data_IF_201106482177
#
_entry.id   IF_201106482177
#
_cell.length_a   1.000
_cell.length_b   1.000
_cell.length_c   1.000
_cell.angle_alpha   90.00
_cell.angle_beta   90.00
_cell.angle_gamma   90.00
#
_symmetry.space_group_name_H-M   'P 1'
#
loop_
_entity.id
_entity.type
_entity.pdbx_description
1 polymer ?
#
# COMPACT_ATOMS: atom_id res chain seq x y z
N UNK A 1 -2.58 12.76 -17.39
CA UNK A 1 -2.22 12.33 -16.31
C UNK A 1 -2.38 10.71 -15.48
N UNK A 2 -1.79 9.79 -15.43
CA UNK A 2 -1.79 8.57 -14.52
C UNK A 2 -2.81 8.61 -13.81
N UNK A 3 -3.70 8.08 -13.60
CA UNK A 3 -4.28 7.66 -12.65
C UNK A 3 -4.01 7.05 -11.48
N UNK A 4 -4.33 7.64 -10.25
CA UNK A 4 -4.15 7.65 -8.69
C UNK A 4 -4.73 6.56 -8.41
N UNK A 5 -3.98 5.67 -8.13
CA UNK A 5 -4.65 4.26 -7.71
C UNK A 5 -3.69 3.75 -6.64
N UNK A 6 -4.64 2.96 -5.61
CA UNK A 6 -3.85 2.34 -4.28
C UNK A 6 -2.50 1.36 -4.99
N UNK A 7 -1.55 1.46 -4.36
CA UNK A 7 -0.55 0.31 -4.79
C UNK A 7 -0.83 -0.52 -3.99
N UNK A 8 -1.87 -1.03 -3.14
CA UNK A 8 -1.97 -1.63 -2.25
C UNK A 8 -3.15 -3.19 -2.68
N UNK A 9 -3.00 -4.39 -2.16
CA UNK A 9 -3.68 -4.95 -2.62
C UNK A 9 -4.49 -5.13 -0.58
N UNK A 10 -5.84 -4.88 -0.81
CA UNK A 10 -6.64 -4.64 0.78
C UNK A 10 -7.62 -5.46 0.63
N UNK A 11 -7.73 -6.72 1.36
CA UNK A 11 -9.14 -7.61 1.78
C UNK A 11 -10.46 -6.31 1.70
N UNK A 12 -11.39 -6.16 0.96
CA UNK A 12 -12.54 -5.47 1.40
C UNK A 12 -12.09 -4.15 0.43
N UNK A 13 -11.27 -3.55 0.07
CA UNK A 13 -11.00 -2.95 -1.00
C UNK A 13 -11.70 -1.89 -1.78
N UNK A 14 -12.36 -0.71 -1.84
CA UNK A 14 -12.95 0.19 -2.37
C UNK A 14 -12.96 0.25 -3.77
N UNK A 15 -11.89 0.12 -4.68
CA UNK A 15 -11.22 0.54 -5.44
C UNK A 15 -12.42 0.34 -6.93
N UNK A 16 -13.30 -1.36 -6.89
CA UNK A 16 -14.07 -1.14 -7.77
C UNK A 16 -15.31 -0.92 -7.64
N UNK A 17 -15.99 -0.40 -6.43
CA UNK A 17 -16.99 0.43 -6.30
C UNK A 17 -16.94 1.72 -5.81
N UNK A 18 -15.62 2.53 -6.23
CA UNK A 18 -15.46 3.66 -6.41
C UNK A 18 -16.80 4.49 -6.97
N UNK A 19 -17.24 4.31 -8.51
CA UNK A 19 -18.50 5.05 -9.10
C UNK A 19 -19.14 4.44 -8.29
N UNK A 20 -19.93 3.91 -8.15
CA UNK A 20 -20.85 3.36 -7.07
C UNK A 20 -20.76 4.44 -5.99
N UNK A 21 -19.86 4.13 -5.08
CA UNK A 21 -19.65 5.03 -4.17
C UNK A 21 -19.97 6.12 -4.40
N UNK A 22 -19.42 6.80 -4.95
CA UNK A 22 -19.46 8.43 -5.26
C UNK A 22 -20.47 9.04 -6.10
N UNK A 23 -21.50 8.10 -6.36
CA UNK A 23 -23.16 7.99 -6.56
C UNK A 23 -23.95 8.70 -5.07
N UNK A 24 -23.65 8.16 -4.05
CA UNK A 24 -24.18 8.63 -3.12
C UNK A 24 -23.13 9.61 -2.11
N UNK A 25 -21.85 10.06 -2.48
CA UNK A 25 -21.33 11.06 -1.05
C UNK A 25 -21.50 12.80 -1.89
N UNK A 26 -21.82 13.15 -1.00
CA UNK A 26 -22.19 14.44 -2.02
C UNK A 26 -21.33 14.94 -2.42
N UNK A 27 -21.21 16.61 -3.13
CA UNK A 27 -20.43 17.20 -3.73
C UNK A 27 -19.76 17.76 -2.78
N UNK A 28 -18.11 17.72 -2.80
CA UNK A 28 -17.32 18.25 -1.67
C UNK A 28 -16.94 19.37 -1.81
N UNK A 29 -17.22 20.10 -2.77
CA UNK A 29 -16.36 21.64 -3.46
C UNK A 29 -16.59 22.92 -2.21
N UNK A 30 -17.05 22.83 -1.09
CA UNK A 30 -17.27 23.70 -0.14
C UNK A 30 -17.07 22.88 1.12
N UNK A 31 -16.60 21.96 1.00
CA UNK A 31 -15.57 21.34 2.48
C UNK A 31 -14.05 21.53 2.03
N UNK A 32 -13.85 21.55 3.56
CA UNK A 32 -12.58 21.89 3.70
C UNK A 32 -11.55 20.66 3.92
N UNK A 33 -12.30 19.86 4.53
CA UNK A 33 -11.63 18.67 5.42
C UNK A 33 -12.51 17.13 5.52
N UNK A 34 -11.43 16.12 4.76
CA UNK A 34 -11.67 14.55 4.38
C UNK A 34 -11.24 13.75 5.97
N UNK A 35 -11.94 13.25 6.23
CA UNK A 35 -11.51 12.42 7.31
C UNK A 35 -12.27 10.72 6.81
N UNK A 36 -11.11 10.37 7.08
CA UNK A 36 -10.70 8.35 6.96
C UNK A 36 -10.63 7.85 7.71
N UNK A 37 -11.19 7.24 9.19
CA UNK A 37 -10.74 6.67 10.17
C UNK A 37 -10.38 5.26 10.15
N UNK A 38 -10.44 4.65 8.69
CA UNK A 38 -10.40 3.12 8.48
C UNK A 38 -10.21 3.30 7.05
N UNK A 39 -9.12 3.63 6.89
CA UNK A 39 -7.95 3.73 6.13
C UNK A 39 -7.87 2.88 4.86
N UNK A 40 -7.03 1.38 5.18
CA UNK A 40 -7.68 0.31 4.73
C UNK A 40 -6.02 0.44 3.37
N UNK A 41 -6.46 0.06 2.34
CA UNK A 41 -5.92 0.36 0.99
C UNK A 41 -6.59 1.84 0.30
N UNK A 42 -6.40 2.86 1.04
CA UNK A 42 -6.72 4.06 1.00
C UNK A 42 -7.32 4.44 -0.58
N UNK A 43 -8.28 3.04 -1.11
CA UNK A 43 -8.91 3.90 -2.26
C UNK A 43 -9.60 5.08 -2.31
N UNK A 44 -10.52 5.30 -1.32
CA UNK A 44 -11.07 6.34 -0.84
C UNK A 44 -10.96 7.55 -0.90
N UNK A 45 -9.80 7.93 -0.09
CA UNK A 45 -9.14 8.70 0.31
C UNK A 45 -8.40 9.51 -1.35
N UNK A 46 -7.32 8.33 -1.56
CA UNK A 46 -6.74 9.03 -3.17
C UNK A 46 -8.00 9.29 -4.23
N UNK A 47 -9.08 9.05 -4.35
CA UNK A 47 -10.29 9.53 -5.33
C UNK A 47 -10.87 10.52 -5.00
N UNK A 48 -11.24 10.64 -3.63
CA UNK A 48 -11.17 12.29 -2.76
C UNK A 48 -9.89 13.33 -3.26
N UNK A 49 -8.80 12.87 -2.96
CA UNK A 49 -7.37 13.50 -3.28
C UNK A 49 -7.77 13.92 -4.63
N UNK A 50 -7.84 13.26 -5.67
CA UNK A 50 -7.98 13.43 -7.11
C UNK A 50 -8.94 14.32 -7.65
N UNK A 51 -10.32 14.27 -7.10
CA UNK A 51 -11.31 14.74 -7.38
C UNK A 51 -11.63 16.19 -6.70
N UNK A 52 -11.11 16.52 -5.60
CA UNK A 52 -11.12 17.95 -4.56
C UNK A 52 -9.62 18.19 -3.87
N UNK A 53 -8.61 18.58 -4.69
CA UNK A 53 -7.54 18.96 -4.65
C UNK A 53 -7.28 20.13 -3.35
N UNK A 54 -8.28 20.67 -3.44
CA UNK A 54 -7.88 21.80 -2.33
C UNK A 54 -8.84 21.07 -0.90
N UNK A 55 -9.14 20.11 -0.32
CA UNK A 55 -9.35 19.23 0.40
C UNK A 55 -8.20 18.54 1.24
N UNK A 56 -8.49 18.93 2.57
CA UNK A 56 -7.64 18.57 3.80
C UNK A 56 -7.69 17.04 3.92
N UNK A 57 -6.91 16.17 3.48
CA UNK A 57 -7.22 14.85 4.27
C UNK A 57 -6.83 14.51 5.26
N UNK A 58 -7.11 13.85 5.95
CA UNK A 58 -6.99 13.03 7.13
C UNK A 58 -7.33 11.68 7.31
N UNK A 59 -6.28 11.14 7.64
CA UNK A 59 -6.35 9.54 7.39
C UNK A 59 -6.44 9.23 8.86
N UNK A 60 -6.65 7.26 9.31
CA UNK A 60 -5.70 7.19 10.06
C UNK A 60 -6.60 5.39 9.82
N UNK A 61 -5.86 4.60 10.37
CA UNK A 61 -6.13 2.97 10.68
C UNK A 61 -5.41 2.36 11.81
N UNK A 62 -6.04 1.59 12.58
CA UNK A 62 -5.84 0.79 13.72
C UNK A 62 -4.34 -0.06 13.36
N UNK A 63 -4.42 -0.50 12.33
CA UNK A 63 -2.91 -1.39 11.95
C UNK A 63 -1.86 -0.26 11.46
N UNK A 64 -1.00 -0.88 12.81
CA UNK A 64 0.41 0.62 12.58
C UNK A 64 1.33 -0.07 11.36
N UNK A 65 1.51 -1.15 10.97
CA UNK A 65 2.32 -1.12 9.84
C UNK A 65 1.90 -0.72 8.43
N UNK A 66 0.39 -0.65 8.68
CA UNK A 66 -0.43 0.08 6.92
C UNK A 66 -0.08 1.47 7.37
N UNK A 67 -0.17 2.24 8.69
CA UNK A 67 0.45 2.97 8.66
C UNK A 67 1.14 3.97 8.22
N UNK A 68 2.21 3.07 9.34
CA UNK A 68 3.77 3.07 8.89
C UNK A 68 3.80 3.27 7.34
N UNK A 69 3.50 2.28 6.68
CA UNK A 69 3.61 2.26 5.05
C UNK A 69 3.10 3.57 4.38
N UNK A 70 1.55 3.71 4.49
CA UNK A 70 1.40 5.21 4.44
C UNK A 70 2.07 6.70 4.68
N UNK A 71 2.52 6.66 5.80
CA UNK A 71 3.50 7.72 6.14
C UNK A 71 4.82 7.63 5.35
N UNK A 72 5.25 6.78 5.49
CA UNK A 72 6.64 6.53 4.68
C UNK A 72 6.76 7.08 3.15
N UNK A 73 5.10 6.44 2.58
CA UNK A 73 4.58 6.69 1.56
C UNK A 73 5.10 8.13 0.88
N UNK A 74 4.51 8.76 1.80
CA UNK A 74 4.08 10.37 1.54
C UNK A 74 5.84 11.18 1.77
N UNK A 75 6.33 10.63 3.26
CA UNK A 75 7.11 11.09 3.42
C UNK A 75 8.47 10.75 2.97
N UNK A 76 9.01 10.08 2.34
CA UNK A 76 10.34 9.46 1.86
C UNK A 76 9.79 8.40 0.51
N UNK A 77 8.76 8.23 -0.55
CA UNK A 77 8.49 7.24 -1.49
C UNK A 77 9.53 7.28 -2.14
N UNK A 78 10.45 8.37 -2.46
CA UNK A 78 11.70 7.93 -3.38
C UNK A 78 12.28 7.24 -3.09
N UNK A 79 12.91 7.32 -1.41
CA UNK A 79 13.81 6.13 -0.94
C UNK A 79 13.84 4.70 -0.50
N UNK A 80 11.87 4.65 -0.57
CA UNK A 80 11.32 3.47 -0.76
C UNK A 80 10.77 2.57 -1.87
N UNK A 81 11.25 3.25 -2.74
CA UNK A 81 10.87 3.04 -4.41
C UNK A 81 12.60 2.23 -4.87
N UNK A 82 13.19 3.10 -4.19
CA UNK A 82 14.80 2.55 -4.59
C UNK A 82 14.76 1.20 -3.77
N UNK A 83 14.50 1.40 -2.42
CA UNK A 83 14.79 -0.12 -2.02
C UNK A 83 13.61 -1.26 -2.19
N UNK A 84 13.01 -0.73 -2.66
CA UNK A 84 12.23 -2.01 -3.58
C UNK A 84 12.54 -2.50 -4.53
N UNK A 85 13.58 -1.82 -5.45
CA UNK A 85 14.32 -1.70 -6.47
C UNK A 85 15.52 -3.06 -6.19
N UNK A 86 16.13 -2.34 -5.36
CA UNK A 86 17.14 -3.04 -4.24
C UNK A 86 16.54 -4.51 -4.50
N UNK A 87 15.74 -4.71 -3.64
CA UNK A 87 15.25 -5.90 -2.88
C UNK A 87 14.46 -6.87 -4.47
N UNK A 88 13.90 -5.97 -5.19
CA UNK A 88 13.32 -7.00 -6.27
C UNK A 88 14.93 -7.14 -7.06
N UNK A 89 16.04 -6.61 -7.41
CA UNK A 89 17.27 -7.22 -7.67
C UNK A 89 17.41 -8.62 -7.51
N UNK A 90 17.90 -8.53 -5.92
CA UNK A 90 18.59 -9.27 -5.20
C UNK A 90 17.62 -10.67 -5.36
N UNK A 91 16.49 -10.83 -5.25
CA UNK A 91 15.22 -11.58 -5.09
C UNK A 91 14.82 -12.07 -6.61
N UNK A 92 15.45 -12.05 -7.92
CA UNK A 92 14.99 -12.42 -9.41
C UNK A 92 13.85 -13.27 -9.59
N UNK A 93 13.98 -14.69 -8.88
CA UNK A 93 12.96 -15.32 -9.08
C UNK A 93 11.94 -15.94 -7.67
N UNK A 94 11.24 -17.41 -8.07
CA UNK A 94 10.35 -17.31 -7.30
C UNK A 94 10.65 -18.18 -5.76
N UNK A 95 11.83 -18.86 -6.35
CA UNK A 95 12.69 -19.59 -5.11
C UNK A 95 13.25 -18.39 -4.14
N UNK A 96 13.56 -17.73 -4.36
CA UNK A 96 14.15 -16.84 -3.76
C UNK A 96 13.63 -15.51 -3.19
N UNK A 97 12.23 -15.00 -3.47
CA UNK A 97 11.49 -14.69 -3.46
C UNK A 97 10.47 -15.05 -2.04
N UNK A 98 10.61 -16.26 -1.51
CA UNK A 98 10.02 -17.48 -0.29
C UNK A 98 10.98 -16.52 0.91
N UNK A 99 12.36 -16.67 0.54
CA UNK A 99 13.30 -16.01 1.38
C UNK A 99 12.90 -14.58 1.72
N UNK A 100 12.92 -13.57 0.85
CA UNK A 100 12.21 -12.02 1.36
C UNK A 100 10.71 -12.21 1.83
N UNK A 101 10.74 -13.07 1.48
CA UNK A 101 9.16 -13.08 2.44
C UNK A 101 9.10 -12.99 4.04
N UNK A 102 9.78 -14.45 3.98
CA UNK A 102 10.11 -14.87 5.31
C UNK A 102 10.56 -13.79 6.36
N UNK A 103 12.03 -13.10 5.70
CA UNK A 103 12.35 -11.89 6.40
C UNK A 103 11.33 -11.25 6.26
N UNK A 104 10.66 -10.12 5.52
CA UNK A 104 9.98 -9.18 5.81
C UNK A 104 8.69 -9.54 6.38
N UNK A 105 8.66 -10.75 7.04
CA UNK A 105 7.71 -11.10 8.15
C UNK A 105 7.98 -11.32 9.63
N UNK A 106 9.62 -11.34 9.91
CA UNK A 106 10.06 -10.54 10.68
C UNK A 106 10.17 -9.35 11.18
N UNK A 107 10.47 -8.30 9.82
CA UNK A 107 11.05 -7.17 10.13
C UNK A 107 9.59 -6.45 10.18
N UNK A 108 8.61 -6.47 9.39
CA UNK A 108 7.50 -5.63 9.69
C UNK A 108 7.05 -5.41 10.68
N UNK A 109 7.60 -5.97 12.24
CA UNK A 109 6.88 -5.48 13.54
C UNK A 109 7.95 -5.50 14.38
N UNK A 110 9.31 -5.46 13.70
CA UNK A 110 10.36 -5.00 14.14
C UNK A 110 10.54 -3.55 14.24
N UNK A 111 10.33 -3.15 16.18
CA UNK A 111 10.14 -1.57 15.80
C UNK A 111 12.07 -1.47 16.32
N UNK A 112 13.05 -2.23 16.61
CA UNK A 112 14.20 -1.66 16.38
C UNK A 112 14.88 -1.05 14.60
N UNK A 113 14.54 -1.57 13.88
CA UNK A 113 14.47 -1.18 12.25
C UNK A 113 13.63 0.05 12.13
N UNK A 114 14.43 0.88 11.00
CA UNK A 114 13.84 1.89 10.57
C UNK A 114 12.28 1.83 10.00
N UNK A 115 11.63 3.31 10.06
CA UNK A 115 10.45 3.03 9.65
C UNK A 115 10.44 2.74 7.89
N UNK A 116 11.43 3.31 7.60
CA UNK A 116 11.15 3.06 5.85
C UNK A 116 11.73 1.42 5.77
N UNK A 117 12.08 0.67 6.02
CA UNK A 117 12.39 -0.27 5.88
C UNK A 117 11.83 -1.37 6.34
N UNK A 118 10.69 -0.98 7.61
CA UNK A 118 9.16 -1.69 7.90
C UNK A 118 8.45 -1.53 6.91
N UNK A 119 8.36 -0.40 6.43
CA UNK A 119 7.42 -0.07 5.18
C UNK A 119 7.24 -0.99 3.80
N UNK A 120 8.87 -1.14 3.29
CA UNK A 120 9.44 -1.79 2.56
C UNK A 120 8.99 -3.10 3.29
N UNK A 121 9.00 -3.73 4.06
CA UNK A 121 8.63 -5.20 4.51
C UNK A 121 7.08 -5.49 4.36
N UNK A 122 5.98 -4.40 5.06
CA UNK A 122 5.51 -4.48 4.68
C UNK A 122 4.44 -4.25 3.02
N UNK A 123 5.12 -3.58 2.32
CA UNK A 123 5.10 -4.12 1.11
C UNK A 123 4.84 -5.14 0.22
N UNK A 124 6.23 -5.66 0.49
CA UNK A 124 6.31 -7.06 0.49
C UNK A 124 5.59 -7.77 0.42
N UNK A 125 5.31 -8.48 1.91
CA UNK A 125 3.98 -9.07 2.54
C UNK A 125 3.12 -9.10 1.53
N UNK A 126 2.41 -7.33 1.55
CA UNK A 126 1.26 -7.23 0.76
C UNK A 126 1.03 -8.08 -0.21
N UNK A 127 2.14 -7.71 -1.60
CA UNK A 127 2.58 -8.01 -2.73
C UNK A 127 2.81 -9.82 -2.46
N UNK A 128 3.08 -10.49 -1.98
CA UNK A 128 3.25 -11.67 -1.97
C UNK A 128 2.56 -12.86 -1.47
N UNK A 129 1.56 -12.19 -0.40
CA UNK A 129 0.34 -13.19 0.32
C UNK A 129 -0.57 -12.89 -0.83
N UNK A 130 -1.40 -13.94 -0.28
CA UNK A 130 -2.61 -14.84 -1.30
C UNK A 130 -3.82 -13.67 -1.12
N UNK A 131 -4.05 -12.73 -2.09
CA UNK A 131 -5.19 -11.81 -1.68
C UNK A 131 -5.02 -10.51 -1.27
N UNK A 132 -3.86 -10.44 -0.50
CA UNK A 132 -3.35 -9.14 0.24
C UNK A 132 -3.35 -9.45 1.69
N UNK A 133 -3.41 -11.06 1.80
CA UNK A 133 -4.07 -11.64 3.55
C UNK A 133 -2.97 -11.04 4.28
N UNK A 134 -2.50 -10.46 5.13
CA UNK A 134 -0.99 -10.18 6.32
C UNK A 134 -1.54 -11.03 7.13
N UNK A 135 -2.25 -11.90 7.08
CA UNK A 135 -2.56 -12.54 8.23
C UNK A 135 -2.10 -14.18 8.90
N UNK A 136 -2.29 -14.95 7.39
CA UNK A 136 -2.40 -16.43 7.54
C UNK A 136 -1.55 -16.59 6.00
N UNK A 137 -0.11 -16.33 5.73
CA UNK A 137 -0.22 -17.25 3.96
C UNK A 137 0.83 -17.26 3.93
N UNK A 138 1.11 -18.67 3.22
CA UNK A 138 2.13 -18.83 2.32
C UNK A 138 2.49 -18.03 1.29
N UNK A 139 3.86 -17.79 0.62
CA UNK A 139 3.55 -16.91 -0.25
C UNK A 139 2.82 -17.77 -1.66
N UNK A 140 2.01 -17.15 -2.03
CA UNK A 140 1.13 -17.96 -3.13
C UNK A 140 2.04 -18.51 -4.67
N UNK A 141 2.15 -19.39 -5.09
CA UNK A 141 2.53 -20.03 -6.34
C UNK A 141 2.81 -18.64 -7.50
N UNK A 142 1.33 -18.43 -7.47
CA UNK A 142 0.86 -17.59 -8.80
C UNK A 142 1.06 -15.88 -8.26
N UNK A 143 1.83 -15.59 -7.37
CA UNK A 143 2.13 -14.44 -6.82
C UNK A 143 3.51 -14.02 -6.87
N UNK A 144 4.31 -14.17 -8.28
CA UNK A 144 5.60 -13.72 -8.87
C UNK A 144 5.73 -12.39 -8.13
N UNK A 145 6.68 -11.92 -6.98
CA UNK A 145 7.05 -10.73 -6.63
C UNK A 145 7.41 -10.09 -8.26
N UNK A 146 7.91 -10.44 -8.97
CA UNK A 146 8.05 -9.69 -10.52
C UNK A 146 7.13 -8.89 -11.20
N UNK A 147 6.06 -9.26 -11.31
CA UNK A 147 5.45 -8.84 -12.34
C UNK A 147 4.32 -8.23 -11.67
N UNK A 148 4.78 -7.49 -10.23
CA UNK A 148 3.74 -6.29 -10.06
C UNK A 148 4.35 -5.37 -8.78
N UNK A 149 5.89 -5.42 -9.06
CA UNK A 149 6.50 -4.36 -8.43
C UNK A 149 6.44 -3.28 -9.38
N UNK A 150 6.41 -1.68 -9.54
CA UNK A 150 6.25 -1.21 -10.46
C UNK A 150 7.56 -1.24 -11.19
N UNK A 151 7.12 -1.25 -12.82
CA UNK A 151 8.60 -1.05 -13.79
C UNK A 151 8.64 0.73 -13.87
N UNK A 152 9.55 0.41 -13.64
CA UNK A 152 9.94 2.28 -14.30
C UNK A 152 9.22 2.78 -15.05
N UNK A 153 8.34 3.85 -14.56
CA UNK A 153 7.81 4.77 -15.37
C UNK A 153 9.09 5.73 -15.74
#
# INVERSE_FOLDING_TARGET
MKSLKTPLRYPGGKSRALSKLFQFIPDLKEYKQYREPFLGGGSVALEITKRYPHIDIWVNDLYEPLTNFWKTLQDDGYKMYKRLQELKSRYPDQGSARGLFLEAKELVNDYSISPLYRACAFYVINKCSFSGCLLYTSPSPRDGLLSRMPSSA
#
